data_IF_100637271593
#
_entry.id   IF_100637271593
#
_cell.length_a   1.000
_cell.length_b   1.000
_cell.length_c   1.000
_cell.angle_alpha   90.00
_cell.angle_beta   90.00
_cell.angle_gamma   90.00
#
_symmetry.space_group_name_H-M   'P 1'
#
loop_
_entity.id
_entity.type
_entity.pdbx_description
1 polymer ?
#
# COMPACT_ATOMS: atom_id res chain seq x y z
N UNK A 1 -8.32 2.50 -26.56
CA UNK A 1 -7.74 1.22 -25.55
C UNK A 1 -8.89 0.66 -25.22
N UNK A 2 -9.20 -0.78 -25.36
CA UNK A 2 -10.22 -1.58 -25.57
C UNK A 2 -10.32 -1.09 -23.98
N UNK A 3 -11.78 -1.45 -23.78
CA UNK A 3 -12.43 -1.09 -22.68
C UNK A 3 -12.53 -1.96 -21.63
N UNK A 4 -11.69 -3.04 -20.65
CA UNK A 4 -11.38 -4.30 -20.19
C UNK A 4 -11.62 -3.49 -18.90
N UNK A 5 -12.15 -4.31 -17.74
CA UNK A 5 -11.99 -4.36 -16.50
C UNK A 5 -10.88 -4.18 -15.96
N UNK A 6 -10.76 -3.08 -14.48
CA UNK A 6 -8.95 -3.30 -14.16
C UNK A 6 -9.04 -4.92 -13.55
N UNK A 7 -8.17 -5.58 -13.94
CA UNK A 7 -7.46 -6.51 -13.15
C UNK A 7 -6.37 -6.57 -12.47
N UNK A 8 -7.62 -7.12 -11.04
CA UNK A 8 -6.83 -7.18 -9.50
C UNK A 8 -6.11 -8.36 -8.88
N UNK A 9 -5.04 -8.49 -9.18
CA UNK A 9 -3.89 -9.57 -9.02
C UNK A 9 -3.93 -9.43 -7.06
N UNK A 10 -4.15 -10.34 -6.58
CA UNK A 10 -4.34 -10.78 -5.32
C UNK A 10 -4.07 -12.11 -4.41
N UNK A 11 -2.77 -11.69 -3.54
CA UNK A 11 -1.97 -13.00 -3.20
C UNK A 11 -2.78 -13.01 -1.47
N UNK A 12 -3.07 -14.47 -1.63
CA UNK A 12 -3.99 -15.13 -0.19
C UNK A 12 -3.65 -14.30 1.15
N UNK A 13 -2.01 -14.55 1.15
CA UNK A 13 -1.13 -14.47 2.80
C UNK A 13 -1.09 -15.68 3.30
N UNK A 14 -1.16 -15.30 4.64
CA UNK A 14 -1.27 -16.71 5.31
C UNK A 14 -1.99 -17.96 4.99
N UNK A 15 -1.89 -19.08 4.69
CA UNK A 15 -3.51 -20.06 4.79
C UNK A 15 -3.73 -20.38 5.89
N UNK A 16 -3.32 -19.75 7.12
CA UNK A 16 -3.81 -20.41 8.86
C UNK A 16 -4.50 -18.85 9.13
N UNK A 17 -4.43 -18.17 8.31
CA UNK A 17 -4.67 -16.61 8.39
C UNK A 17 -6.34 -16.23 8.12
N UNK A 18 -6.70 -14.91 7.96
CA UNK A 18 -7.85 -14.56 7.61
C UNK A 18 -7.49 -14.38 6.41
N UNK A 19 -6.72 -14.47 5.10
CA UNK A 19 -6.56 -13.87 3.71
C UNK A 19 -7.39 -14.63 3.01
N UNK A 20 -7.81 -15.44 3.18
CA UNK A 20 -9.25 -16.21 2.04
C UNK A 20 -10.49 -15.91 2.43
N UNK A 21 -10.68 -15.54 4.13
CA UNK A 21 -11.93 -15.58 4.16
C UNK A 21 -12.11 -14.17 3.83
N UNK A 22 -11.54 -12.85 4.13
CA UNK A 22 -11.66 -11.54 3.44
C UNK A 22 -11.47 -11.88 2.32
N UNK A 23 -10.81 -12.51 1.48
CA UNK A 23 -11.07 -12.31 0.38
C UNK A 23 -12.08 -13.05 -0.53
N UNK A 24 -12.87 -14.03 -0.36
CA UNK A 24 -14.11 -14.82 -0.52
C UNK A 24 -14.99 -13.59 0.25
N UNK A 25 -15.17 -13.00 1.51
CA UNK A 25 -16.34 -12.71 1.47
C UNK A 25 -16.19 -11.25 0.75
N UNK A 26 -15.06 -10.86 0.42
CA UNK A 26 -15.21 -9.43 -0.35
C UNK A 26 -15.94 -9.58 -1.90
N UNK A 27 -15.59 -10.82 -2.02
CA UNK A 27 -16.34 -11.20 -4.03
C UNK A 27 -17.48 -12.01 -3.79
N UNK A 28 -18.13 -12.00 -2.41
CA UNK A 28 -19.31 -12.92 -2.17
C UNK A 28 -20.67 -11.54 -2.76
N UNK A 29 -20.30 -10.65 -2.79
CA UNK A 29 -21.12 -9.44 -3.27
C UNK A 29 -20.79 -9.61 -4.61
N UNK A 30 -21.72 -9.42 -5.93
CA UNK A 30 -21.48 -9.20 -7.06
C UNK A 30 -21.15 -8.02 -7.51
N UNK A 31 -21.29 -7.22 -6.97
CA UNK A 31 -21.05 -6.13 -7.13
C UNK A 31 -19.16 -5.41 -7.73
N UNK A 32 -18.90 -6.40 -6.85
CA UNK A 32 -17.41 -6.15 -6.93
C UNK A 32 -16.64 -6.77 -8.28
N UNK A 33 -17.53 -7.66 -8.76
CA UNK A 33 -17.19 -8.42 -10.07
C UNK A 33 -17.42 -7.26 -11.28
N UNK A 34 -18.80 -6.69 -11.29
CA UNK A 34 -18.69 -5.54 -11.90
C UNK A 34 -17.27 -4.09 -12.03
N UNK A 35 -16.99 -4.32 -10.97
CA UNK A 35 -15.99 -2.64 -10.54
C UNK A 35 -14.92 -3.63 -11.36
N UNK A 36 -14.17 -4.87 -11.24
CA UNK A 36 -13.05 -5.55 -11.26
C UNK A 36 -12.76 -7.22 -11.97
N UNK A 37 -11.57 -7.64 -12.21
CA UNK A 37 -11.57 -8.51 -12.45
C UNK A 37 -10.31 -9.41 -11.71
N UNK A 38 -11.29 -10.26 -10.06
CA UNK A 38 -9.80 -10.03 -9.45
C UNK A 38 -9.20 -12.09 -9.96
N UNK A 39 -8.03 -11.69 -9.41
CA UNK A 39 -6.83 -12.69 -10.35
C UNK A 39 -6.30 -13.10 -8.75
N UNK A 40 -6.53 -14.17 -7.90
CA UNK A 40 -6.11 -14.51 -6.28
C UNK A 40 -5.15 -15.45 -6.58
N UNK A 41 -3.88 -15.51 -6.29
CA UNK A 41 -2.48 -16.39 -6.39
C UNK A 41 -2.36 -17.13 -5.19
N UNK A 42 -2.51 -18.30 -5.05
CA UNK A 42 -2.79 -19.14 -4.33
C UNK A 42 -3.04 -20.77 -4.86
N UNK A 43 -3.75 -21.50 -3.43
CA UNK A 43 -4.39 -22.86 -4.23
C UNK A 43 -5.53 -22.77 -3.82
N UNK A 44 -6.12 -23.45 -4.77
CA UNK A 44 -7.61 -23.87 -5.21
C UNK A 44 -7.63 -24.71 -3.96
N UNK A 45 -7.30 -25.42 -3.39
CA UNK A 45 -7.99 -26.59 -2.35
C UNK A 45 -7.94 -25.83 -1.21
N UNK A 46 -6.90 -24.98 -1.05
CA UNK A 46 -6.86 -24.11 0.14
C UNK A 46 -8.06 -22.89 0.53
N UNK A 47 -8.16 -22.49 -0.72
CA UNK A 47 -9.66 -21.50 -1.20
C UNK A 47 -10.91 -22.37 -0.47
N UNK A 48 -11.09 -23.10 -1.07
CA UNK A 48 -12.49 -24.32 -0.86
C UNK A 48 -12.34 -24.73 0.30
N UNK A 49 -11.35 -25.16 0.92
CA UNK A 49 -11.06 -25.69 2.29
C UNK A 49 -12.07 -24.28 3.21
N UNK A 50 -11.35 -23.42 3.06
CA UNK A 50 -12.23 -22.11 3.77
C UNK A 50 -13.57 -21.40 3.46
N UNK A 51 -13.67 -21.57 2.22
CA UNK A 51 -15.11 -22.03 1.61
C UNK A 51 -15.97 -22.54 2.11
N UNK A 52 -15.68 -23.54 2.49
CA UNK A 52 -16.42 -24.94 3.30
C UNK A 52 -16.59 -24.75 4.56
N UNK A 53 -15.52 -23.96 5.43
CA UNK A 53 -15.31 -24.02 7.05
C UNK A 53 -16.17 -23.01 7.12
N UNK A 54 -16.32 -21.80 6.04
CA UNK A 54 -16.72 -20.52 6.53
C UNK A 54 -18.40 -20.13 6.22
N UNK A 55 -18.92 -21.15 5.20
CA UNK A 55 -20.20 -22.00 4.64
C UNK A 55 -20.70 -20.25 4.09
N UNK A 56 -19.37 -20.03 3.04
CA UNK A 56 -19.70 -18.93 1.94
C UNK A 56 -19.57 -19.42 0.79
N UNK A 57 -20.50 -18.64 0.06
CA UNK A 57 -21.49 -18.89 -0.91
C UNK A 57 -20.32 -18.66 -2.08
N UNK A 58 -19.07 -18.19 -2.39
CA UNK A 58 -18.69 -17.50 -3.15
C UNK A 58 -17.99 -18.46 -4.22
N UNK A 59 -18.19 -18.17 -5.82
CA UNK A 59 -17.76 -19.45 -6.48
C UNK A 59 -16.22 -18.80 -6.88
N UNK A 60 -15.46 -19.47 -7.43
CA UNK A 60 -14.39 -19.24 -8.26
C UNK A 60 -14.05 -20.46 -9.06
N UNK A 61 -13.43 -19.70 -10.32
CA UNK A 61 -12.70 -20.80 -11.59
C UNK A 61 -11.17 -21.05 -11.40
N UNK A 62 -11.05 -22.08 -11.57
CA UNK A 62 -9.46 -22.43 -11.47
C UNK A 62 -8.98 -22.26 -12.49
N UNK A 63 -7.56 -21.12 -12.73
CA UNK A 63 -6.65 -20.94 -13.58
C UNK A 63 -5.27 -21.20 -13.77
N UNK A 64 -4.61 -21.61 -14.77
CA UNK A 64 -3.14 -22.59 -14.87
C UNK A 64 -2.32 -20.78 -14.99
N UNK A 65 -3.28 -19.90 -15.25
CA UNK A 65 -2.17 -18.59 -15.91
C UNK A 65 -2.96 -17.23 -15.92
N UNK A 66 -2.51 -16.04 -15.19
CA UNK A 66 -3.49 -14.96 -15.47
C UNK A 66 -3.86 -14.78 -16.81
N UNK A 67 -3.37 -15.10 -17.80
CA UNK A 67 -3.59 -15.32 -19.23
C UNK A 67 -5.42 -15.62 -19.19
N UNK A 68 -5.53 -16.76 -18.98
CA UNK A 68 -7.00 -17.14 -18.61
C UNK A 68 -7.97 -17.08 -17.62
N UNK A 69 -7.85 -15.99 -17.61
CA UNK A 69 -8.97 -15.37 -16.23
C UNK A 69 -10.09 -14.69 -17.20
N UNK A 70 -11.35 -15.49 -16.65
CA UNK A 70 -12.19 -14.67 -17.29
C UNK A 70 -13.35 -13.48 -15.77
N UNK A 71 -13.86 -12.15 -17.02
CA UNK A 71 -14.28 -11.41 -16.28
C UNK A 71 -15.89 -12.08 -15.40
N UNK A 72 -16.19 -11.10 -14.61
CA UNK A 72 -17.35 -11.75 -13.94
C UNK A 72 -17.05 -12.45 -12.88
N UNK A 73 -15.93 -13.20 -12.67
CA UNK A 73 -15.82 -14.33 -11.63
C UNK A 73 -14.11 -14.38 -11.02
N UNK A 74 -14.39 -14.54 -9.81
CA UNK A 74 -13.39 -15.16 -9.11
C UNK A 74 -12.18 -15.90 -9.52
N UNK A 75 -10.86 -15.63 -10.37
CA UNK A 75 -10.13 -16.54 -11.08
C UNK A 75 -8.70 -16.65 -9.93
N UNK A 76 -9.10 -18.17 -9.66
CA UNK A 76 -7.63 -18.73 -8.92
C UNK A 76 -6.66 -19.55 -9.51
N UNK A 77 -5.31 -18.73 -9.53
CA UNK A 77 -4.23 -19.21 -9.80
C UNK A 77 -3.73 -20.17 -9.04
N UNK A 78 -3.38 -20.99 -9.79
CA UNK A 78 -3.09 -22.40 -8.75
C UNK A 78 -1.24 -21.59 -8.80
N UNK A 79 -0.89 -21.76 -7.24
CA UNK A 79 0.38 -21.40 -7.13
C UNK A 79 1.11 -22.46 -6.34
N UNK A 80 0.79 -23.57 -6.14
CA UNK A 80 1.66 -24.52 -5.09
C UNK A 80 1.15 -25.64 -5.51
N UNK A 81 1.89 -26.80 -5.88
CA UNK A 81 1.81 -27.88 -6.64
C UNK A 81 2.08 -28.98 -5.35
N UNK A 82 2.38 -28.58 -3.99
CA UNK A 82 2.75 -29.31 -2.99
C UNK A 82 1.05 -29.30 -2.08
N UNK A 83 0.63 -30.35 -1.51
CA UNK A 83 -0.72 -30.92 -0.30
C UNK A 83 -0.50 -29.70 0.82
N UNK A 84 -1.02 -28.93 0.92
CA UNK A 84 -1.39 -28.13 2.10
C UNK A 84 -2.04 -28.62 2.85
N UNK A 85 -1.79 -28.80 4.18
CA UNK A 85 -2.75 -28.84 5.55
C UNK A 85 -3.03 -27.13 6.31
N UNK A 86 -4.18 -26.96 6.07
CA UNK A 86 -4.96 -25.70 6.93
C UNK A 86 -4.68 -26.08 8.22
N UNK A 87 -4.38 -25.49 9.28
CA UNK A 87 -3.90 -25.54 10.90
C UNK A 87 -4.90 -23.82 11.14
N UNK A 88 -5.42 -23.34 11.15
CA UNK A 88 -6.04 -22.32 11.55
C UNK A 88 -5.29 -21.73 12.88
N UNK A 89 -4.80 -20.60 13.07
CA UNK A 89 -4.51 -19.61 13.94
C UNK A 89 -3.03 -19.79 14.06
N UNK A 90 -2.36 -21.50 13.97
CA UNK A 90 -1.25 -21.71 13.81
C UNK A 90 -0.15 -21.30 12.88
N UNK A 91 1.04 -20.96 13.14
CA UNK A 91 2.12 -20.52 12.74
C UNK A 91 2.67 -21.52 11.60
N UNK A 92 2.72 -22.03 10.27
CA UNK A 92 3.89 -23.11 10.11
C UNK A 92 4.79 -22.81 9.12
N UNK A 93 5.73 -23.27 8.94
CA UNK A 93 6.47 -22.92 7.90
C UNK A 93 6.29 -23.31 6.34
N UNK A 94 5.10 -24.21 6.22
CA UNK A 94 4.63 -24.41 5.13
C UNK A 94 3.80 -23.10 4.80
N UNK A 95 2.72 -22.56 5.87
CA UNK A 95 2.37 -21.27 5.71
C UNK A 95 2.70 -20.11 4.40
N UNK A 96 4.00 -20.51 5.57
CA UNK A 96 5.27 -19.12 4.96
C UNK A 96 5.63 -19.38 3.82
N UNK A 97 6.16 -20.73 3.83
CA UNK A 97 6.50 -20.96 2.07
C UNK A 97 5.40 -21.12 1.09
N UNK A 98 4.03 -21.04 1.18
CA UNK A 98 3.08 -20.67 -0.02
C UNK A 98 2.23 -19.74 0.07
N UNK A 99 3.05 -18.27 1.07
CA UNK A 99 2.30 -16.95 1.15
C UNK A 99 3.65 -16.82 0.15
N UNK A 100 4.79 -17.16 0.40
CA UNK A 100 5.84 -16.67 -0.68
C UNK A 100 5.91 -17.30 -1.78
N UNK A 101 5.65 -18.25 -2.25
CA UNK A 101 5.32 -18.47 -3.51
C UNK A 101 4.10 -17.65 -4.59
N UNK A 102 3.07 -17.56 -3.19
CA UNK A 102 1.50 -16.69 -4.26
C UNK A 102 2.41 -15.33 -4.38
N UNK A 103 2.91 -14.67 -3.36
CA UNK A 103 3.83 -13.45 -4.07
C UNK A 103 4.87 -13.66 -4.90
N UNK A 104 5.37 -14.24 -5.12
CA UNK A 104 6.88 -14.12 -6.86
C UNK A 104 5.69 -14.57 -7.52
N UNK A 105 4.85 -15.40 -7.57
CA UNK A 105 3.96 -15.81 -8.68
C UNK A 105 3.28 -14.58 -9.24
N UNK A 106 2.64 -13.61 -8.56
CA UNK A 106 1.74 -12.39 -8.55
C UNK A 106 3.27 -11.29 -8.67
N UNK A 107 4.05 -11.16 -8.80
CA UNK A 107 5.19 -10.00 -9.31
C UNK A 107 5.42 -10.81 -10.32
N UNK A 108 5.88 -11.97 -10.83
CA UNK A 108 5.89 -12.65 -11.94
C UNK A 108 5.03 -11.93 -13.13
N UNK A 109 3.98 -12.64 -13.09
CA UNK A 109 2.95 -11.79 -13.90
C UNK A 109 2.19 -10.21 -13.93
N UNK A 110 2.72 -10.06 -12.56
CA UNK A 110 2.61 -8.31 -12.62
C UNK A 110 3.77 -7.08 -13.67
N UNK A 111 5.19 -8.15 -13.58
CA UNK A 111 6.19 -7.84 -15.16
C UNK A 111 5.98 -7.78 -16.36
N UNK A 112 4.72 -9.09 -16.57
CA UNK A 112 4.18 -8.70 -17.83
C UNK A 112 3.38 -8.38 -17.74
N UNK A 113 2.77 -7.83 -17.19
CA UNK A 113 1.41 -6.86 -17.49
C UNK A 113 0.25 -7.46 -17.73
N UNK A 114 -0.06 -8.63 -16.65
CA UNK A 114 -0.92 -9.80 -16.70
C UNK A 114 -2.14 -9.07 -15.82
N UNK A 115 -2.43 -8.10 -14.77
CA UNK A 115 -2.91 -7.34 -13.94
C UNK A 115 -2.34 -6.06 -13.53
N UNK A 116 -3.42 -5.39 -13.06
CA UNK A 116 -2.87 -3.98 -13.02
C UNK A 116 -2.90 -3.09 -11.71
N UNK A 117 -3.14 -4.24 -10.66
CA UNK A 117 -2.87 -4.27 -9.38
C UNK A 117 -2.46 -4.70 -8.59
N UNK A 118 -1.81 -4.53 -7.50
CA UNK A 118 -1.56 -6.12 -6.63
C UNK A 118 -2.30 -5.50 -5.21
N UNK A 119 -2.80 -5.96 -4.47
CA UNK A 119 -3.81 -6.66 -3.42
C UNK A 119 -3.25 -7.66 -2.47
N UNK A 120 -2.51 -7.49 -1.51
CA UNK A 120 -1.86 -8.42 -0.46
C UNK A 120 -2.93 -8.18 0.68
N UNK A 121 -2.44 -9.80 0.87
CA UNK A 121 -3.68 -10.36 2.26
C UNK A 121 -2.87 -10.36 3.17
N UNK A 122 -2.78 -10.51 4.12
CA UNK A 122 -2.05 -10.68 5.59
C UNK A 122 -0.84 -11.70 5.23
N UNK A 123 -0.13 -11.55 5.95
CA UNK A 123 1.36 -12.21 5.66
C UNK A 123 1.51 -12.77 7.49
N UNK A 124 2.08 -13.78 7.86
CA UNK A 124 2.83 -14.20 9.19
C UNK A 124 4.41 -14.02 8.87
N UNK A 125 4.68 -12.43 9.47
CA UNK A 125 6.05 -11.96 9.19
C UNK A 125 7.26 -12.96 10.17
N UNK A 126 6.92 -14.00 10.87
CA UNK A 126 7.74 -14.65 11.20
C UNK A 126 7.84 -16.08 10.71
N UNK A 127 6.63 -16.57 9.95
CA UNK A 127 6.87 -18.24 8.68
C UNK A 127 7.33 -17.71 7.91
N UNK A 128 7.14 -16.09 7.33
CA UNK A 128 7.75 -15.66 5.41
C UNK A 128 9.01 -15.92 5.19
N UNK A 129 10.03 -15.16 6.39
CA UNK A 129 10.89 -15.30 6.83
C UNK A 129 12.09 -16.59 6.26
N UNK A 130 12.88 -16.44 4.91
CA UNK A 130 13.62 -18.03 4.37
C UNK A 130 14.66 -17.06 3.93
N UNK A 131 15.15 -17.60 3.78
CA UNK A 131 16.77 -17.37 2.25
C UNK A 131 16.04 -16.22 1.30
N UNK A 132 14.86 -16.58 1.02
CA UNK A 132 14.49 -15.64 -0.14
C UNK A 132 13.56 -14.88 0.26
N UNK A 133 13.50 -14.30 1.59
CA UNK A 133 12.91 -13.65 2.13
C UNK A 133 12.99 -13.25 3.31
N UNK A 134 14.07 -11.86 3.31
CA UNK A 134 14.64 -10.90 4.26
C UNK A 134 14.52 -9.79 4.40
N UNK A 135 12.53 -9.53 4.64
CA UNK A 135 12.28 -7.88 4.45
C UNK A 135 11.44 -7.97 5.74
N UNK A 136 11.21 -6.65 5.99
CA UNK A 136 10.45 -6.48 7.32
C UNK A 136 9.10 -6.32 6.91
N UNK A 137 8.21 -6.67 5.04
CA UNK A 137 6.94 -6.93 4.99
C UNK A 137 6.80 -6.54 3.73
N UNK A 138 5.62 -6.93 3.32
CA UNK A 138 5.59 -6.55 1.87
C UNK A 138 6.00 -5.40 0.88
N UNK A 139 6.44 -4.43 1.90
CA UNK A 139 6.32 -2.93 0.59
C UNK A 139 7.67 -3.05 0.05
N UNK A 140 8.86 -3.78 1.19
CA UNK A 140 10.34 -3.64 0.58
C UNK A 140 10.31 -4.56 -0.05
N UNK A 141 9.88 -5.77 0.32
CA UNK A 141 9.81 -6.78 -0.48
C UNK A 141 9.63 -6.11 -2.08
N UNK A 142 7.86 -6.26 -2.42
CA UNK A 142 7.77 -5.31 -3.48
C UNK A 142 8.60 -4.05 -4.23
N UNK A 143 8.83 -3.55 -3.63
CA UNK A 143 9.84 -2.39 -4.09
C UNK A 143 11.05 -3.01 -4.64
N UNK A 144 11.75 -4.00 -3.96
CA UNK A 144 13.04 -4.68 -4.37
C UNK A 144 12.91 -5.29 -5.69
N UNK A 145 11.88 -6.50 -5.91
CA UNK A 145 11.54 -6.94 -7.03
C UNK A 145 11.00 -6.62 -7.82
N UNK A 146 9.88 -5.52 -8.07
CA UNK A 146 9.11 -4.63 -9.22
C UNK A 146 9.41 -3.05 -9.39
N UNK A 147 10.08 -2.40 -8.07
CA UNK A 147 10.54 -0.56 -8.33
C UNK A 147 11.51 -0.19 -9.26
N UNK A 148 12.40 -1.16 -10.31
CA UNK A 148 13.13 -0.56 -10.89
C UNK A 148 13.78 0.14 -10.50
N UNK A 149 14.19 0.36 -9.27
CA UNK A 149 15.11 1.58 -8.96
C UNK A 149 14.38 2.73 -7.91
N UNK A 150 13.29 3.18 -8.00
CA UNK A 150 12.11 3.70 -7.63
C UNK A 150 11.77 3.33 -5.83
N UNK A 151 11.43 4.01 -5.26
CA UNK A 151 11.44 4.10 -3.70
C UNK A 151 9.70 3.67 -3.66
N UNK A 152 8.97 3.00 -2.81
CA UNK A 152 8.06 2.94 -2.52
C UNK A 152 7.25 4.58 -1.94
N UNK A 153 6.06 4.58 -1.69
CA UNK A 153 5.65 5.49 -0.88
C UNK A 153 4.52 5.31 -0.22
N UNK A 154 4.39 5.33 1.41
CA UNK A 154 3.56 5.02 1.80
C UNK A 154 2.08 6.00 1.86
N UNK A 155 1.20 5.69 1.07
CA UNK A 155 -0.52 6.79 1.38
C UNK A 155 -1.35 6.02 2.15
N UNK A 156 -1.79 6.38 2.96
CA UNK A 156 -2.98 6.41 3.91
C UNK A 156 -4.37 7.03 3.30
N UNK A 157 -5.20 6.04 2.49
CA UNK A 157 -6.80 6.97 2.09
C UNK A 157 -7.76 6.92 2.71
N UNK A 158 -8.33 7.75 2.98
CA UNK A 158 -9.76 7.28 3.22
C UNK A 158 -11.32 8.82 2.13
N UNK A 159 -11.70 8.44 1.28
CA UNK A 159 -12.42 9.11 0.10
C UNK A 159 -11.20 9.75 -0.23
N UNK A 160 -12.02 11.10 0.07
CA UNK A 160 -10.69 12.64 -0.39
C UNK A 160 -9.53 12.57 0.75
N UNK A 161 -9.29 12.04 1.41
CA UNK A 161 -8.40 12.48 2.47
C UNK A 161 -7.28 11.13 2.44
N UNK A 162 -5.87 12.08 2.25
CA UNK A 162 -5.16 11.31 1.66
C UNK A 162 -3.23 11.79 2.29
N UNK A 163 -3.26 11.21 3.59
CA UNK A 163 -2.15 11.25 3.69
C UNK A 163 -0.80 10.33 3.35
N UNK A 164 0.34 11.24 3.02
CA UNK A 164 1.88 10.27 2.60
C UNK A 164 2.88 10.46 3.87
N UNK A 165 3.62 10.17 4.24
CA UNK A 165 5.22 10.19 4.96
C UNK A 165 6.60 10.01 4.26
N UNK A 166 7.15 11.40 4.64
CA UNK A 166 8.52 11.15 4.05
C UNK A 166 9.46 9.81 5.18
N UNK A 167 9.02 10.12 6.42
CA UNK A 167 9.89 8.88 6.92
C UNK A 167 8.72 7.94 7.36
N UNK A 168 9.02 6.61 7.40
CA UNK A 168 8.41 5.27 7.97
C UNK A 168 8.41 5.08 9.12
N UNK A 169 9.19 3.81 8.81
CA UNK A 169 9.31 3.06 10.45
C UNK A 169 11.15 3.50 11.38
N UNK A 170 11.06 4.80 11.63
CA UNK A 170 12.18 5.17 11.68
C UNK A 170 12.08 5.75 13.54
N UNK A 171 12.79 5.41 14.21
CA UNK A 171 13.08 5.99 15.92
C UNK A 171 12.81 7.30 15.71
N UNK A 172 12.10 8.02 16.76
CA UNK A 172 11.78 8.85 16.97
C UNK A 172 12.96 10.06 17.28
N UNK A 173 14.25 9.65 17.66
CA UNK A 173 15.25 10.29 18.09
C UNK A 173 16.24 10.29 16.82
N UNK A 174 16.20 10.17 15.73
CA UNK A 174 16.63 9.48 14.16
C UNK A 174 15.83 10.23 13.60
N UNK A 175 14.75 10.85 13.36
CA UNK A 175 13.57 11.32 12.86
C UNK A 175 14.46 12.86 11.58
N UNK A 176 14.91 13.87 12.48
CA UNK A 176 15.74 14.88 12.33
C UNK A 176 16.88 14.83 11.28
N UNK A 177 17.88 13.47 11.66
CA UNK A 177 18.80 13.30 11.12
C UNK A 177 18.39 12.40 9.45
N UNK A 178 17.05 11.87 9.75
CA UNK A 178 16.92 11.19 8.45
C UNK A 178 16.34 12.17 7.25
N UNK A 179 15.76 13.33 7.34
CA UNK A 179 15.09 14.39 7.30
C UNK A 179 16.41 15.11 5.98
N UNK A 180 16.29 14.64 5.02
CA UNK A 180 16.79 15.47 4.01
C UNK A 180 15.73 16.41 3.09
N UNK A 181 16.82 17.57 2.53
CA UNK A 181 16.10 17.71 1.27
C UNK A 181 15.41 17.13 0.29
N UNK A 182 16.76 16.01 -0.39
CA UNK A 182 16.48 15.18 -1.40
C UNK A 182 15.45 14.41 -0.85
N UNK A 183 15.27 13.79 0.19
CA UNK A 183 14.72 12.42 0.66
C UNK A 183 12.93 13.19 0.65
N UNK A 184 12.88 14.33 1.31
CA UNK A 184 11.38 15.36 1.03
C UNK A 184 11.04 15.53 -0.27
N UNK A 185 11.81 16.00 -1.50
CA UNK A 185 11.45 16.11 -2.71
C UNK A 185 11.21 14.70 -3.42
N UNK A 186 11.94 13.69 -3.25
CA UNK A 186 11.80 12.02 -3.27
C UNK A 186 10.26 11.59 -3.95
N UNK A 187 9.61 11.65 -2.07
CA UNK A 187 8.47 11.57 -1.69
C UNK A 187 7.48 12.21 -2.19
N UNK A 188 7.72 13.85 -1.91
CA UNK A 188 6.50 14.31 -2.97
C UNK A 188 6.63 14.04 -4.60
N UNK A 189 7.46 14.08 -4.85
CA UNK A 189 7.11 14.21 -6.30
C UNK A 189 6.54 12.56 -6.58
N UNK A 190 7.27 11.43 -5.91
CA UNK A 190 6.38 10.13 -5.87
C UNK A 190 4.40 10.21 -5.68
N UNK A 191 4.52 11.26 -4.61
CA UNK A 191 3.10 11.88 -4.06
C UNK A 191 2.22 12.16 -5.05
N UNK A 192 2.52 13.63 -5.51
CA UNK A 192 2.23 14.65 -6.87
C UNK A 192 2.22 13.14 -8.17
N UNK A 193 2.98 12.64 -8.72
CA UNK A 193 2.52 11.75 -9.46
C UNK A 193 1.78 11.00 -8.95
N UNK A 194 1.91 10.03 -7.97
CA UNK A 194 0.54 9.02 -7.64
C UNK A 194 -0.76 9.86 -7.55
N UNK A 195 -0.88 11.07 -7.17
CA UNK A 195 -2.15 12.17 -7.12
C UNK A 195 -3.17 12.16 -8.25
N UNK A 196 -1.45 12.10 -9.30
CA UNK A 196 -2.27 12.84 -10.93
C UNK A 196 -2.56 11.23 -11.53
N UNK A 197 -1.51 10.37 -11.90
CA UNK A 197 -1.71 9.19 -12.26
C UNK A 197 -3.18 8.15 -11.37
N UNK A 198 -3.05 7.58 -10.23
CA UNK A 198 -3.67 6.96 -9.61
C UNK A 198 -5.31 7.63 -9.23
N UNK A 199 -4.82 8.78 -8.84
CA UNK A 199 -6.32 8.96 -8.20
C UNK A 199 -6.95 10.52 -9.03
N UNK A 200 -6.51 10.65 -10.01
CA UNK A 200 -7.00 11.30 -11.52
C UNK A 200 -7.42 12.67 -11.49
N UNK A 201 -6.45 13.37 -10.57
CA UNK A 201 -6.32 14.74 -9.88
C UNK A 201 -5.37 15.37 -11.28
N UNK A 202 -5.72 16.46 -11.88
CA UNK A 202 -5.06 17.09 -12.64
C UNK A 202 -3.72 18.13 -11.63
N UNK A 203 -3.97 19.14 -11.50
CA UNK A 203 -3.45 20.10 -10.60
C UNK A 203 -3.79 19.58 -9.07
N UNK A 204 -3.12 18.59 -8.36
CA UNK A 204 -2.77 17.98 -6.87
C UNK A 204 -2.02 19.13 -5.96
N UNK A 205 -2.78 19.88 -5.07
CA UNK A 205 -2.79 20.39 -4.15
C UNK A 205 -2.14 19.91 -2.69
N UNK A 206 -0.86 19.89 -2.06
CA UNK A 206 -0.13 18.77 -1.15
C UNK A 206 -0.09 20.01 0.19
N UNK A 207 -0.72 19.62 0.68
CA UNK A 207 -0.32 20.41 2.31
C UNK A 207 1.15 19.53 2.60
N UNK A 208 2.07 20.13 3.29
CA UNK A 208 3.57 19.85 3.82
C UNK A 208 3.04 20.00 5.36
N UNK A 209 3.51 19.31 6.00
CA UNK A 209 3.65 19.21 7.42
C UNK A 209 4.81 19.76 7.65
N UNK A 210 5.05 21.07 8.80
CA UNK A 210 6.39 20.96 9.65
C UNK A 210 6.65 19.57 10.11
N UNK A 211 8.14 19.69 10.66
CA UNK A 211 8.63 18.43 11.41
C UNK A 211 8.30 18.94 13.13
N UNK A 212 8.68 20.64 13.45
CA UNK A 212 8.90 20.72 14.90
C UNK A 212 7.34 21.61 14.93
N UNK A 213 7.09 21.57 16.58
CA UNK A 213 6.09 22.63 16.95
C UNK A 213 6.26 24.15 16.50
N UNK A 214 4.86 24.49 16.23
CA UNK A 214 4.25 25.71 15.62
C UNK A 214 5.68 25.93 14.37
N UNK A 215 6.12 25.04 13.65
CA UNK A 215 6.87 25.41 12.57
C UNK A 215 8.10 25.70 12.66
N UNK A 216 8.70 25.78 13.79
CA UNK A 216 10.17 25.91 14.49
C UNK A 216 10.06 27.21 15.12
N UNK A 217 9.05 27.57 14.62
CA UNK A 217 8.94 29.43 15.71
C UNK A 217 10.17 30.41 15.21
N UNK A 218 10.54 30.46 13.76
CA UNK A 218 11.24 30.94 13.44
C UNK A 218 12.98 30.67 13.91
N UNK A 219 13.33 29.44 13.91
CA UNK A 219 14.21 28.79 14.36
C UNK A 219 14.33 28.62 16.39
N UNK A 220 13.03 29.17 16.50
CA UNK A 220 13.66 29.06 18.18
C UNK A 220 13.31 27.49 18.81
N UNK A 221 12.28 26.15 17.99
CA UNK A 221 12.34 25.38 18.14
C UNK A 221 12.54 24.29 17.59
N UNK A 222 13.81 24.75 16.66
CA UNK A 222 14.14 23.90 15.62
C UNK A 222 14.66 24.71 14.27
N UNK A 223 15.19 23.91 13.63
CA UNK A 223 15.67 25.24 12.36
C UNK A 223 15.36 24.02 10.75
N UNK A 224 14.81 22.67 10.94
CA UNK A 224 14.79 21.96 10.05
C UNK A 224 13.73 22.79 9.36
N UNK A 225 13.02 23.25 9.28
CA UNK A 225 11.73 24.18 8.04
C UNK A 225 12.44 24.72 7.77
N UNK A 226 13.88 25.47 8.26
CA UNK A 226 14.21 26.92 7.54
C UNK A 226 15.32 25.89 6.53
N UNK A 227 16.00 25.06 7.32
CA UNK A 227 17.25 24.66 6.44
C UNK A 227 17.04 23.40 5.16
N UNK A 228 16.04 22.19 5.71
CA UNK A 228 15.35 21.54 4.99
C UNK A 228 14.69 21.49 4.58
N UNK A 229 12.86 21.71 5.01
CA UNK A 229 11.70 21.67 4.43
C UNK A 229 11.32 22.73 3.44
N UNK A 230 11.31 23.82 3.99
CA UNK A 230 11.36 25.04 2.68
C UNK A 230 12.25 25.15 1.62
N UNK A 231 13.75 24.60 1.87
CA UNK A 231 14.68 24.30 0.63
C UNK A 231 13.97 23.24 -0.23
N UNK A 232 13.20 22.48 0.19
CA UNK A 232 12.68 21.30 -0.46
C UNK A 232 11.72 21.90 -1.50
N UNK A 233 10.48 22.35 -0.88
CA UNK A 233 9.02 22.72 -1.42
C UNK A 233 9.16 23.82 -2.32
N UNK A 234 10.46 24.83 -2.25
CA UNK A 234 10.80 26.22 -3.10
C UNK A 234 11.53 24.86 -5.00
N UNK A 235 12.15 24.37 -4.48
CA UNK A 235 12.59 23.74 -5.66
C UNK A 235 11.68 22.85 -6.35
N UNK A 236 10.32 22.25 -5.47
CA UNK A 236 9.41 21.56 -6.17
C UNK A 236 8.64 22.35 -6.74
N UNK A 237 8.36 23.65 -6.01
CA UNK A 237 7.34 24.47 -6.71
C UNK A 237 7.86 25.28 -7.87
N UNK A 238 8.99 25.18 -7.79
CA UNK A 238 9.85 25.59 -9.79
C UNK A 238 9.72 24.76 -10.25
N UNK A 239 9.71 23.32 -10.22
CA UNK A 239 9.04 22.35 -11.00
C UNK A 239 7.44 22.21 -11.08
N UNK A 240 7.12 23.01 -10.93
CA UNK A 240 5.44 23.21 -10.95
C UNK A 240 4.63 22.46 -9.77
N UNK A 241 4.90 22.00 -9.02
CA UNK A 241 4.40 21.32 -7.61
C UNK A 241 3.78 22.34 -7.13
N UNK A 242 2.39 21.99 -6.89
CA UNK A 242 1.57 22.93 -6.10
C UNK A 242 1.92 22.18 -4.30
N UNK A 243 2.96 22.66 -3.94
CA UNK A 243 2.71 22.72 -2.42
C UNK A 243 2.54 23.51 -1.43
N UNK A 244 2.09 23.70 -0.50
CA UNK A 244 1.58 24.71 0.41
C UNK A 244 1.69 24.36 2.10
N UNK A 245 2.70 25.31 2.60
CA UNK A 245 3.45 24.94 4.45
C UNK A 245 4.63 25.32 4.10
N UNK A 246 5.85 25.20 5.22
CA UNK A 246 5.29 24.25 6.46
C UNK A 246 3.79 24.44 7.22
N UNK A 247 3.14 23.65 7.41
CA UNK A 247 1.95 23.63 8.77
C UNK A 247 2.16 22.84 9.63
N UNK A 248 2.17 23.62 11.10
CA UNK A 248 2.26 22.94 12.02
C UNK A 248 0.84 22.16 12.03
N UNK A 249 1.11 20.60 12.50
CA UNK A 249 0.28 19.39 11.96
C UNK A 249 -0.77 19.53 13.25
N UNK A 250 -0.61 20.08 14.24
CA UNK A 250 -2.18 20.60 15.37
C UNK A 250 -3.25 21.16 14.65
N UNK A 251 -2.55 22.65 14.67
CA UNK A 251 -3.27 23.58 14.38
C UNK A 251 -4.12 23.32 12.74
N UNK A 252 -3.08 22.75 11.68
CA UNK A 252 -4.11 22.73 10.41
C UNK A 252 -4.78 21.25 10.21
N UNK A 253 -4.98 20.45 11.39
CA UNK A 253 -6.13 19.55 11.65
C UNK A 253 -7.10 19.83 12.18
N UNK A 254 -6.76 20.30 13.47
CA UNK A 254 -7.44 20.93 14.59
C UNK A 254 -8.99 22.06 13.82
N UNK A 255 -8.15 22.32 12.51
CA UNK A 255 -9.03 23.91 12.10
C UNK A 255 -9.74 23.36 10.50
N UNK A 256 -9.50 21.78 10.29
CA UNK A 256 -10.49 21.39 9.61
C UNK A 256 -9.40 21.56 7.81
N UNK A 257 -8.81 22.67 7.93
CA UNK A 257 -7.87 22.70 6.79
C UNK A 257 -7.72 21.95 5.86
N UNK A 258 -7.67 20.79 6.29
CA UNK A 258 -6.97 19.25 5.38
C UNK A 258 -7.96 19.08 3.83
N UNK A 259 -9.29 19.41 4.38
CA UNK A 259 -10.67 19.16 3.54
C UNK A 259 -10.14 20.23 2.29
N UNK A 260 -9.16 21.50 2.33
CA UNK A 260 -9.11 21.87 0.88
C UNK A 260 -7.63 21.82 0.21
N UNK A 261 -7.38 20.37 0.65
CA UNK A 261 -6.22 19.91 -0.19
C UNK A 261 -6.18 18.09 -0.55
N UNK A 262 -6.01 17.98 -1.43
CA UNK A 262 -5.81 16.67 -2.02
C UNK A 262 -4.72 15.95 -1.44
N UNK A 263 -3.92 16.08 -0.76
CA UNK A 263 -3.52 15.19 -0.10
C UNK A 263 -2.13 16.01 1.10
N UNK A 264 -1.53 15.59 2.19
CA UNK A 264 -0.94 15.66 3.27
C UNK A 264 0.18 14.97 3.30
N UNK A 265 1.18 15.73 3.14
CA UNK A 265 3.08 14.98 3.37
C UNK A 265 3.12 15.34 5.00
N UNK A 266 3.55 14.22 5.40
CA UNK A 266 3.51 14.21 6.57
C UNK A 266 4.98 14.05 7.06
N UNK A 267 5.96 14.39 8.02
CA UNK A 267 7.36 14.20 7.73
C UNK A 267 7.61 12.86 8.47
N UNK A 268 7.14 12.49 9.74
CA UNK A 268 6.60 11.36 10.04
C UNK A 268 5.57 10.37 10.41
N UNK A 269 5.78 9.45 10.83
CA UNK A 269 4.77 7.60 11.04
C UNK A 269 4.21 8.86 11.48
N UNK A 270 3.85 8.83 13.12
CA UNK A 270 2.89 9.19 14.23
C UNK A 270 2.01 10.44 13.44
N UNK A 271 2.99 11.40 13.28
CA UNK A 271 2.15 13.01 12.84
C UNK A 271 1.38 12.24 11.67
N UNK A 272 1.22 11.95 10.92
CA UNK A 272 0.73 11.41 9.58
C UNK A 272 -0.50 10.43 10.42
N UNK A 273 0.28 9.15 10.75
CA UNK A 273 -0.72 8.37 10.96
C UNK A 273 -1.98 8.46 12.23
N UNK A 274 -1.80 9.34 13.09
CA UNK A 274 -2.45 9.54 14.41
C UNK A 274 -3.81 9.97 14.07
N UNK A 275 -3.90 11.72 13.35
CA UNK A 275 -4.51 11.78 12.69
C UNK A 275 -5.71 11.43 11.97
N UNK A 276 -4.55 10.57 10.97
CA UNK A 276 -5.54 10.04 9.91
C UNK A 276 -6.59 9.02 10.61
N UNK A 277 -5.49 8.22 12.03
CA UNK A 277 -6.69 7.14 12.12
C UNK A 277 -7.71 7.68 13.08
N UNK A 278 -7.73 8.74 13.59
CA UNK A 278 -8.72 9.42 14.06
C UNK A 278 -9.86 10.25 13.66
N UNK A 279 -9.59 9.92 12.66
CA UNK A 279 -10.90 11.30 11.01
C UNK A 279 -11.19 9.54 10.75
N UNK A 280 -10.59 8.19 10.45
CA UNK A 280 -10.67 7.49 9.19
C UNK A 280 -11.55 6.29 9.86
N UNK A 281 -11.10 6.25 10.64
CA UNK A 281 -11.92 4.71 11.60
C UNK A 281 -12.69 4.77 13.14
#
# INVERSE_FOLDING_TARGET
MENRKIRVGITHGDINGVGYEVILKTFSDPTMLELCTPVVYGSPKVAAYHRKAMEIQTSFSIVNSAEEVQDGRVNVVNCIEEELKVELTKPTPEAGKAALAALERALADYREGLFDVLVTAPINKHTIQSDAFHFPGHTEYIEERVGEGQKALMILLKGDFRVALVTGHVPVRDIAGELTKELIMEKMEIFHRSLKKDFGIDNPRIAVFSLNPHAGDNGLLGTEEQEVIIPAMKEMIARGVQCFGPYPADGFMGSGNYTHFDGILAMYHDQGLAPFKALAM
#
